data_IF_785416242833
#
_entry.id   IF_785416242833
#
_cell.length_a   1.000
_cell.length_b   1.000
_cell.length_c   1.000
_cell.angle_alpha   90.00
_cell.angle_beta   90.00
_cell.angle_gamma   90.00
#
_symmetry.space_group_name_H-M   'P 1'
#
loop_
_entity.id
_entity.type
_entity.pdbx_description
1 polymer ?
#
# COMPACT_ATOMS: atom_id res chain seq x y z
N UNK A 1 -33.53 -8.76 37.30
CA UNK A 1 -32.09 -7.75 37.30
C UNK A 1 -31.31 -8.04 36.34
N UNK A 2 -31.13 -7.27 35.14
CA UNK A 2 -30.49 -7.12 34.03
C UNK A 2 -29.52 -6.47 34.29
N UNK A 3 -28.49 -6.33 35.07
CA UNK A 3 -27.45 -5.07 35.49
C UNK A 3 -26.42 -4.89 33.85
N UNK A 4 -27.46 -3.38 33.43
CA UNK A 4 -26.18 -2.72 32.71
C UNK A 4 -25.05 -2.49 32.81
N UNK A 5 -23.82 -3.81 32.54
CA UNK A 5 -22.13 -3.14 32.74
C UNK A 5 -22.01 -2.21 31.27
N UNK A 6 -22.11 -1.24 32.37
CA UNK A 6 -21.67 0.22 31.17
C UNK A 6 -20.17 0.13 31.27
N UNK A 7 -19.16 -0.50 30.59
CA UNK A 7 -17.56 -0.70 30.55
C UNK A 7 -17.28 0.47 30.16
N UNK A 8 -17.22 1.40 31.20
CA UNK A 8 -16.46 2.94 30.99
C UNK A 8 -14.67 1.76 30.67
N UNK A 9 -13.99 1.62 29.52
CA UNK A 9 -13.33 1.63 29.68
C UNK A 9 -12.25 2.11 29.85
N UNK A 10 -10.93 2.43 30.96
CA UNK A 10 -10.70 3.26 31.47
C UNK A 10 -9.54 3.71 30.16
N UNK A 11 -8.98 4.74 30.15
CA UNK A 11 -8.13 5.17 28.62
C UNK A 11 -6.95 4.79 28.80
N UNK A 12 -6.16 3.99 29.53
CA UNK A 12 -5.45 3.00 29.65
C UNK A 12 -5.39 2.03 29.40
N UNK A 13 -6.68 0.97 29.89
CA UNK A 13 -6.78 0.18 28.76
C UNK A 13 -7.19 -0.03 27.47
N UNK A 14 -7.68 1.29 27.19
CA UNK A 14 -8.28 1.33 25.48
C UNK A 14 -6.46 1.16 24.55
N UNK A 15 -5.98 1.98 25.25
CA UNK A 15 -4.57 2.57 24.87
C UNK A 15 -3.52 0.69 24.51
N UNK A 16 -3.65 0.52 25.98
CA UNK A 16 -2.46 -0.96 25.75
C UNK A 16 -3.69 -1.87 24.93
N UNK A 17 -5.22 -2.05 24.79
CA UNK A 17 -5.55 -2.83 23.80
C UNK A 17 -4.99 -2.50 22.60
N UNK A 18 -5.11 -0.97 22.30
CA UNK A 18 -4.58 -0.48 20.99
C UNK A 18 -3.54 -0.42 20.62
N UNK A 19 -2.37 -0.83 21.50
CA UNK A 19 -1.10 -0.77 20.93
C UNK A 19 -0.88 -2.71 21.10
N UNK A 20 -1.58 -3.33 21.64
CA UNK A 20 -1.95 -4.91 21.71
C UNK A 20 -1.95 -5.55 20.50
N UNK A 21 -2.94 -4.89 19.66
CA UNK A 21 -3.88 -4.62 18.20
C UNK A 21 -2.53 -4.01 17.63
N UNK A 22 -2.32 -3.13 17.33
CA UNK A 22 -0.85 -2.45 16.33
C UNK A 22 0.36 -3.47 16.53
N UNK A 23 0.55 -4.13 17.93
CA UNK A 23 1.52 -5.10 17.60
C UNK A 23 1.13 -6.27 16.89
N UNK A 24 0.29 -6.87 17.33
CA UNK A 24 -0.44 -8.26 16.70
C UNK A 24 -0.45 -7.77 15.24
N UNK A 25 -1.27 -6.81 14.46
CA UNK A 25 -0.79 -6.85 13.54
C UNK A 25 -0.06 -6.70 12.61
N UNK A 26 1.24 -5.62 13.07
CA UNK A 26 2.52 -5.83 12.74
C UNK A 26 3.28 -7.33 12.74
N UNK A 27 2.92 -8.32 13.35
CA UNK A 27 3.75 -9.25 13.34
C UNK A 27 2.78 -10.11 12.42
N UNK A 28 1.67 -9.97 11.74
CA UNK A 28 0.60 -11.04 11.02
C UNK A 28 1.31 -10.24 9.45
N UNK A 29 1.10 -8.83 9.34
CA UNK A 29 1.27 -8.58 8.12
C UNK A 29 2.87 -8.99 7.87
N UNK A 30 4.23 -8.99 8.58
CA UNK A 30 5.26 -9.74 8.49
C UNK A 30 5.40 -10.59 7.98
N UNK A 31 4.88 -11.71 8.70
CA UNK A 31 4.78 -13.07 9.14
C UNK A 31 4.09 -13.50 7.61
N UNK A 32 2.85 -12.98 7.25
CA UNK A 32 2.44 -13.17 6.05
C UNK A 32 2.88 -12.91 4.94
N UNK A 33 4.18 -11.32 4.73
CA UNK A 33 4.71 -11.13 3.54
C UNK A 33 5.95 -12.05 3.80
N UNK A 34 6.64 -12.22 4.35
CA UNK A 34 7.99 -13.34 4.51
C UNK A 34 7.53 -14.62 3.97
N UNK A 35 6.54 -15.00 4.41
CA UNK A 35 5.42 -16.22 3.99
C UNK A 35 5.60 -16.32 2.19
N UNK A 36 5.20 -15.07 1.75
CA UNK A 36 4.86 -15.09 0.43
C UNK A 36 5.68 -14.00 -0.55
N UNK A 37 6.64 -13.66 0.07
CA UNK A 37 7.34 -12.97 -0.70
C UNK A 37 7.81 -13.31 -2.09
N UNK A 38 8.02 -14.39 -2.01
CA UNK A 38 8.66 -15.26 -3.43
C UNK A 38 7.09 -15.23 -4.66
N UNK A 39 6.13 -15.15 -3.86
CA UNK A 39 4.93 -15.57 -4.90
C UNK A 39 4.03 -14.41 -4.90
N UNK A 40 4.54 -13.67 -4.14
CA UNK A 40 3.54 -12.26 -4.32
C UNK A 40 3.04 -11.76 -5.72
N UNK A 41 4.19 -11.84 -6.64
CA UNK A 41 3.06 -11.64 -7.96
C UNK A 41 1.70 -11.92 -8.17
N UNK A 42 2.04 -13.84 -8.04
CA UNK A 42 0.82 -14.53 -8.37
C UNK A 42 -0.06 -13.95 -7.12
N UNK A 43 -0.19 -13.62 -6.00
CA UNK A 43 -0.82 -13.23 -5.16
C UNK A 43 -1.78 -12.11 -5.87
N UNK A 44 -1.11 -11.17 -6.07
CA UNK A 44 -1.59 -10.17 -6.78
C UNK A 44 -2.39 -10.51 -8.32
N UNK A 45 -1.86 -11.52 -8.99
CA UNK A 45 -2.24 -11.82 -10.05
C UNK A 45 -3.84 -12.43 -10.16
N UNK A 46 -3.73 -13.26 -8.82
CA UNK A 46 -4.84 -14.29 -8.44
C UNK A 46 -5.95 -13.40 -7.99
N UNK A 47 -5.87 -12.18 -7.26
CA UNK A 47 -6.71 -11.37 -6.56
C UNK A 47 -7.21 -10.67 -7.14
N UNK A 48 -6.44 -10.03 -8.83
CA UNK A 48 -6.91 -9.37 -9.52
C UNK A 48 -7.39 -9.40 -10.72
N UNK A 49 -7.13 -11.06 -10.99
CA UNK A 49 -7.32 -11.35 -12.21
C UNK A 49 -6.09 -11.12 -13.03
N UNK A 50 -5.20 -10.48 -12.52
CA UNK A 50 -3.93 -10.28 -13.38
C UNK A 50 -3.95 -8.64 -13.71
N UNK A 51 -5.19 -8.10 -13.41
CA UNK A 51 -6.02 -6.55 -13.55
C UNK A 51 -4.58 -5.64 -13.27
N UNK A 52 -4.04 -5.77 -11.57
CA UNK A 52 -2.78 -4.78 -10.94
C UNK A 52 -2.29 -4.25 -12.00
N UNK A 53 -1.49 -5.17 -12.81
CA UNK A 53 -0.77 -4.76 -13.79
C UNK A 53 -1.06 -3.53 -14.61
N UNK A 54 -2.46 -3.32 -15.08
CA UNK A 54 -3.06 -2.42 -15.99
C UNK A 54 -2.93 -0.99 -15.12
N UNK A 55 -3.25 -1.44 -14.06
CA UNK A 55 -3.63 -0.49 -12.43
C UNK A 55 -2.81 0.42 -12.30
N UNK A 56 -1.51 -0.41 -12.07
CA UNK A 56 0.01 -0.07 -11.53
C UNK A 56 0.08 0.98 -13.09
N UNK A 57 0.07 1.13 -14.70
CA UNK A 57 0.43 0.91 -15.80
C UNK A 57 -0.50 2.54 -15.60
N UNK A 58 -1.99 2.76 -15.70
CA UNK A 58 -2.75 3.64 -15.31
C UNK A 58 -2.21 4.76 -13.90
N UNK A 59 -1.64 3.68 -13.02
CA UNK A 59 -1.43 5.17 -12.22
C UNK A 59 -0.12 6.04 -12.74
N UNK A 60 0.52 5.25 -13.39
CA UNK A 60 1.65 6.29 -14.04
C UNK A 60 1.46 7.13 -14.74
N UNK A 61 0.73 7.01 -16.30
CA UNK A 61 0.09 7.36 -17.08
C UNK A 61 -1.02 8.51 -16.32
N UNK A 62 -1.55 8.38 -15.52
CA UNK A 62 -2.10 9.65 -14.63
C UNK A 62 -0.68 10.50 -14.06
N UNK A 63 0.17 9.68 -13.51
CA UNK A 63 1.12 10.61 -12.78
C UNK A 63 2.00 11.59 -13.63
N UNK A 64 2.16 11.13 -15.17
CA UNK A 64 2.91 11.49 -16.35
C UNK A 64 3.81 12.13 -15.67
N UNK A 65 5.10 11.15 -15.35
CA UNK A 65 6.63 11.71 -15.17
C UNK A 65 7.16 12.70 -15.58
N UNK A 66 7.57 13.82 -15.05
CA UNK A 66 7.93 14.90 -15.36
C UNK A 66 9.67 14.50 -15.33
N UNK A 67 10.53 15.34 -16.28
CA UNK A 67 12.13 15.29 -16.39
C UNK A 67 12.44 16.01 -14.76
N UNK A 68 13.65 15.48 -14.63
CA UNK A 68 14.25 15.62 -13.43
C UNK A 68 13.58 15.17 -12.03
N UNK A 69 12.95 14.78 -11.70
CA UNK A 69 11.85 14.66 -10.86
C UNK A 69 12.08 13.27 -9.72
N UNK A 70 12.16 13.49 -8.21
CA UNK A 70 12.06 12.76 -7.52
C UNK A 70 11.11 12.06 -6.92
N UNK A 71 11.00 10.88 -7.14
CA UNK A 71 10.00 9.72 -6.54
C UNK A 71 10.27 8.98 -5.39
N UNK A 72 9.40 9.00 -4.47
CA UNK A 72 9.49 8.29 -3.21
C UNK A 72 8.42 6.77 -3.10
N UNK A 73 8.67 6.12 -3.68
CA UNK A 73 8.08 4.79 -3.53
C UNK A 73 7.71 3.87 -2.60
N UNK A 74 6.63 4.08 -1.81
CA UNK A 74 6.77 3.53 -0.65
C UNK A 74 6.08 2.03 -0.47
N UNK A 75 6.38 1.54 0.34
CA UNK A 75 6.12 -0.27 0.35
C UNK A 75 6.18 -0.59 -1.21
N UNK A 76 7.56 -0.21 -1.03
CA UNK A 76 7.97 -0.48 -3.27
C UNK A 76 8.02 -1.96 -3.63
N UNK A 77 7.56 -2.87 -2.24
CA UNK A 77 8.07 -4.35 -2.54
C UNK A 77 9.05 -4.39 -3.45
N UNK A 78 8.90 -4.81 -4.63
CA UNK A 78 9.99 -5.70 -5.62
C UNK A 78 9.87 -4.72 -6.77
N UNK A 79 9.92 -3.13 -6.33
CA UNK A 79 9.88 -2.42 -7.15
C UNK A 79 9.00 -2.02 -8.45
N UNK A 80 7.71 -2.54 -8.84
CA UNK A 80 7.17 -2.12 -9.90
C UNK A 80 6.88 -1.09 -10.52
N UNK A 81 6.50 -0.09 -9.47
CA UNK A 81 5.94 1.31 -9.47
C UNK A 81 7.69 2.24 -10.19
N UNK A 82 8.44 1.51 -9.47
CA UNK A 82 9.95 2.05 -9.61
C UNK A 82 10.00 1.77 -10.53
N UNK A 83 10.31 0.70 -11.40
CA UNK A 83 10.39 0.16 -13.10
C UNK A 83 9.28 0.95 -13.93
N UNK A 84 8.21 0.96 -13.42
CA UNK A 84 7.42 1.71 -14.38
C UNK A 84 7.83 3.08 -14.66
N UNK A 85 8.13 3.86 -13.77
CA UNK A 85 8.57 5.26 -13.40
C UNK A 85 9.56 5.48 -14.53
N UNK A 86 10.93 4.75 -14.26
CA UNK A 86 12.00 4.66 -15.11
C UNK A 86 11.27 4.83 -16.30
N UNK A 87 10.87 3.05 -16.69
CA UNK A 87 10.44 3.41 -18.37
C UNK A 87 9.61 4.33 -19.09
N UNK A 88 8.41 4.98 -17.84
CA UNK A 88 7.48 6.47 -18.77
C UNK A 88 8.20 8.10 -18.53
N UNK A 89 9.74 7.81 -17.85
CA UNK A 89 10.23 9.18 -17.95
C UNK A 89 11.22 9.27 -18.83
N UNK A 90 11.14 11.08 -19.38
CA UNK A 90 11.85 11.73 -20.56
C UNK A 90 13.23 11.48 -20.45
N UNK A 91 13.65 11.87 -19.14
CA UNK A 91 14.72 11.40 -18.93
C UNK A 91 15.48 10.68 -17.98
N UNK A 92 16.80 9.65 -18.01
CA UNK A 92 17.35 9.26 -17.10
C UNK A 92 18.05 9.85 -16.17
N UNK A 93 17.85 10.61 -15.74
CA UNK A 93 18.43 12.20 -14.67
C UNK A 93 17.23 11.63 -13.24
N UNK A 94 16.72 10.94 -13.27
CA UNK A 94 15.65 10.50 -11.80
C UNK A 94 16.29 10.04 -10.99
N UNK A 95 15.44 10.21 -9.87
CA UNK A 95 16.19 9.57 -8.03
C UNK A 95 14.99 8.76 -7.85
N UNK A 96 15.44 8.08 -7.28
CA UNK A 96 14.41 7.25 -6.32
C UNK A 96 14.30 6.67 -5.55
N UNK A 97 14.07 6.80 -4.81
CA UNK A 97 14.16 6.23 -3.30
C UNK A 97 12.95 5.18 -2.87
N UNK A 98 12.73 3.64 -3.07
CA UNK A 98 12.15 2.62 -2.69
C UNK A 98 12.30 2.12 -1.35
N UNK A 99 11.54 2.24 -0.59
CA UNK A 99 11.45 2.24 1.21
C UNK A 99 10.20 1.33 0.92
N UNK A 100 10.97 0.27 1.85
CA UNK A 100 9.70 -0.98 2.50
C UNK A 100 10.34 -1.80 3.51
N UNK A 101 10.22 -1.82 4.42
CA UNK A 101 9.84 -3.14 5.43
C UNK A 101 10.41 -4.17 5.59
N UNK A 102 10.60 -4.81 4.24
CA UNK A 102 10.55 -6.25 3.89
C UNK A 102 11.89 -6.11 3.04
N UNK A 103 12.61 -6.81 3.65
CA UNK A 103 14.51 -7.03 2.92
C UNK A 103 13.95 -7.95 2.43
N UNK A 104 13.39 -9.20 2.27
CA UNK A 104 13.52 -9.82 1.49
C UNK A 104 12.55 -9.27 -0.31
N UNK A 105 11.85 -8.85 0.12
CA UNK A 105 10.86 -7.83 -1.13
C UNK A 105 12.05 -6.97 -1.95
N UNK A 106 12.66 -6.45 -0.66
CA UNK A 106 13.41 -5.18 -1.60
C UNK A 106 15.05 -6.13 -1.91
N UNK A 107 15.32 -7.37 -1.62
CA UNK A 107 16.59 -7.73 -1.93
C UNK A 107 16.20 -8.52 -3.80
N UNK A 108 15.01 -8.77 -3.85
CA UNK A 108 14.20 -9.11 -4.73
C UNK A 108 14.26 -7.87 -6.19
N UNK A 109 13.76 -6.88 -5.83
CA UNK A 109 13.83 -5.92 -6.10
C UNK A 109 15.19 -5.07 -6.95
N UNK A 110 15.83 -5.20 -5.86
CA UNK A 110 17.61 -5.08 -6.27
C UNK A 110 18.24 -5.53 -7.26
N UNK A 111 18.28 -7.08 -7.47
CA UNK A 111 18.33 -7.80 -8.39
C UNK A 111 17.53 -7.69 -9.51
N UNK A 112 16.32 -7.48 -9.26
CA UNK A 112 15.80 -7.67 -10.92
C UNK A 112 15.77 -5.83 -11.18
N UNK A 113 16.16 -5.16 -10.76
CA UNK A 113 16.42 -3.75 -11.08
C UNK A 113 18.28 -3.11 -10.44
N UNK A 114 19.00 -4.26 -10.68
CA UNK A 114 20.31 -3.99 -10.35
C UNK A 114 20.90 -2.74 -11.59
N UNK A 115 20.45 -2.93 -13.15
CA UNK A 115 21.05 -2.11 -14.03
C UNK A 115 20.64 -0.69 -14.06
N UNK A 116 19.35 -0.12 -13.00
CA UNK A 116 19.43 1.16 -12.81
C UNK A 116 20.07 1.60 -11.27
N UNK A 117 20.90 2.36 -11.79
CA UNK A 117 22.09 3.06 -10.43
C UNK A 117 21.32 4.16 -9.71
N UNK A 118 19.90 4.96 -10.32
CA UNK A 118 19.73 5.92 -9.51
C UNK A 118 18.80 5.27 -8.81
N UNK A 119 18.34 4.42 -8.40
CA UNK A 119 17.70 3.20 -7.32
C UNK A 119 18.52 3.57 -6.11
N UNK A 120 17.78 4.31 -4.72
CA UNK A 120 17.99 4.06 -3.66
C UNK A 120 17.15 3.28 -2.82
N UNK A 121 17.79 2.22 -2.60
CA UNK A 121 17.04 1.08 -1.64
C UNK A 121 17.03 1.19 0.17
N UNK A 122 15.63 1.74 0.90
CA UNK A 122 15.81 1.93 2.11
C UNK A 122 15.03 1.17 2.60
N UNK A 123 15.21 0.36 3.98
CA UNK A 123 14.59 0.01 4.62
C UNK A 123 13.79 0.75 5.89
N UNK A 124 12.25 0.89 5.45
CA UNK A 124 11.61 1.92 6.60
C UNK A 124 10.14 1.86 6.27
N UNK A 125 9.50 2.21 7.67
CA UNK A 125 7.92 2.33 7.18
C UNK A 125 7.20 3.59 6.86
N UNK A 126 5.91 3.34 6.21
CA UNK A 126 5.49 4.91 5.63
C UNK A 126 4.85 5.52 6.89
N UNK A 127 5.13 4.89 7.75
CA UNK A 127 4.55 5.73 9.11
C UNK A 127 5.71 6.81 9.61
N UNK A 128 7.17 6.49 9.91
CA UNK A 128 8.33 6.91 9.66
C UNK A 128 9.46 6.96 8.63
N UNK A 129 9.23 7.36 7.79
CA UNK A 129 9.84 7.75 6.21
C UNK A 129 11.45 8.07 6.44
N UNK A 130 12.31 7.96 6.46
CA UNK A 130 14.09 8.22 6.80
C UNK A 130 14.80 8.95 5.24
N UNK A 131 13.40 10.27 4.63
CA UNK A 131 13.66 11.07 4.13
C UNK A 131 13.52 12.66 4.61
N UNK A 132 14.38 13.40 4.22
CA UNK A 132 14.31 14.92 4.41
C UNK A 132 12.71 15.41 3.76
N UNK A 133 12.45 16.54 4.73
CA UNK A 133 11.05 17.09 4.82
C UNK A 133 11.64 17.75 3.15
N UNK A 134 10.24 17.63 2.57
CA UNK A 134 10.18 18.64 1.22
C UNK A 134 11.87 18.37 0.15
N UNK A 135 11.64 16.83 -0.09
CA UNK A 135 12.59 16.44 -0.52
C UNK A 135 12.11 15.55 -2.02
N UNK A 136 11.04 15.67 -2.14
CA UNK A 136 10.17 14.61 -3.09
C UNK A 136 9.24 15.36 -4.01
N UNK A 137 9.31 15.33 -5.39
CA UNK A 137 8.22 15.65 -5.66
C UNK A 137 7.08 14.58 -6.40
N UNK A 138 7.29 13.62 -6.23
CA UNK A 138 5.98 12.51 -6.05
C UNK A 138 6.12 11.60 -5.10
N UNK A 139 4.93 10.91 -4.61
CA UNK A 139 5.25 9.97 -3.54
C UNK A 139 3.61 8.99 -3.86
N UNK A 140 4.43 7.76 -4.04
CA UNK A 140 3.63 6.69 -4.29
C UNK A 140 3.27 5.37 -3.12
N UNK A 141 2.37 4.58 -3.18
CA UNK A 141 1.51 3.92 -2.35
C UNK A 141 1.38 2.66 -2.72
N UNK A 142 1.30 1.78 -3.21
CA UNK A 142 0.95 0.58 -4.46
C UNK A 142 0.66 -0.54 -3.38
N UNK A 143 -1.05 -0.34 -2.94
CA UNK A 143 -1.24 -2.15 -2.23
C UNK A 143 -0.53 -2.16 -1.18
N UNK A 144 -0.07 -1.18 -0.63
CA UNK A 144 0.70 -0.97 1.15
C UNK A 144 -0.28 0.04 2.04
N UNK A 145 -1.07 1.03 1.80
CA UNK A 145 -1.70 2.10 2.62
C UNK A 145 -2.39 1.28 3.59
N UNK A 146 -3.35 0.20 3.40
CA UNK A 146 -3.92 -0.79 4.33
C UNK A 146 -3.32 -1.44 5.40
N UNK A 147 -2.11 -1.90 4.77
CA UNK A 147 -0.92 -2.76 5.58
C UNK A 147 -0.42 -1.61 6.72
N UNK A 148 -0.70 -0.28 6.67
CA UNK A 148 -0.22 0.79 7.53
C UNK A 148 -0.75 0.55 8.91
N UNK A 149 0.01 0.44 10.23
CA UNK A 149 -0.63 0.50 11.47
C UNK A 149 -1.53 2.16 12.25
N UNK A 150 -1.32 3.27 10.99
CA UNK A 150 -1.51 4.19 11.31
C UNK A 150 -1.51 5.19 10.22
N UNK A 151 -2.76 4.91 9.23
CA UNK A 151 -2.92 5.92 8.12
C UNK A 151 -2.79 7.04 8.40
N UNK A 152 -3.63 7.80 9.43
CA UNK A 152 -3.22 9.02 9.12
C UNK A 152 -1.71 9.89 9.64
N UNK A 153 -0.82 8.92 10.53
CA UNK A 153 0.77 9.04 10.57
C UNK A 153 1.75 8.85 9.33
N UNK A 154 0.93 7.85 8.37
CA UNK A 154 1.40 7.65 6.98
C UNK A 154 1.09 8.87 6.09
N UNK A 155 0.20 9.38 6.16
CA UNK A 155 -0.50 10.38 5.25
C UNK A 155 0.24 11.67 5.58
N UNK A 156 0.57 11.90 6.94
CA UNK A 156 1.40 13.44 7.75
C UNK A 156 2.75 13.29 7.31
N UNK A 157 3.21 11.63 7.47
CA UNK A 157 4.77 11.46 6.56
C UNK A 157 5.01 11.70 5.06
N UNK A 158 3.75 11.02 4.78
CA UNK A 158 4.18 11.48 2.86
C UNK A 158 3.79 12.79 2.68
N UNK A 159 3.19 13.86 3.56
CA UNK A 159 2.98 15.45 3.22
C UNK A 159 4.32 15.67 3.41
N UNK A 160 4.89 15.55 4.88
CA UNK A 160 6.24 16.15 5.19
C UNK A 160 7.52 15.77 3.98
N UNK A 161 7.06 14.71 3.31
CA UNK A 161 8.22 14.43 2.47
C UNK A 161 8.18 15.21 0.73
N UNK A 162 7.18 15.51 0.83
CA UNK A 162 6.60 16.20 0.08
C UNK A 162 7.11 17.74 -0.30
N UNK A 163 7.58 17.93 -1.99
CA UNK A 163 7.61 19.64 -1.91
C UNK A 163 6.39 20.62 -1.81
N UNK A 164 6.97 21.51 -1.68
CA UNK A 164 5.50 22.40 -2.27
C UNK A 164 5.69 21.82 -3.80
N UNK A 165 3.66 21.92 -4.05
CA UNK A 165 3.47 21.50 -5.39
C UNK A 165 3.41 19.45 -5.55
N UNK A 166 4.35 19.19 -4.41
CA UNK A 166 4.40 17.66 -4.89
C UNK A 166 3.11 16.90 -4.86
N UNK A 167 3.28 15.45 -5.73
CA UNK A 167 1.71 15.12 -5.79
C UNK A 167 2.23 13.58 -4.91
N UNK A 168 1.09 13.64 -4.29
CA UNK A 168 0.92 12.10 -3.94
C UNK A 168 0.08 10.73 -4.56
N UNK A 169 0.44 9.61 -4.92
CA UNK A 169 -0.84 8.47 -5.44
C UNK A 169 -1.02 7.13 -4.40
N UNK A 170 -2.22 7.58 -4.39
CA UNK A 170 -2.43 6.12 -3.69
C UNK A 170 -3.20 4.76 -4.51
N UNK A 171 -2.62 3.74 -5.35
CA UNK A 171 -3.23 2.73 -5.44
C UNK A 171 -3.99 1.19 -4.34
N UNK A 172 -4.84 1.23 -4.55
CA UNK A 172 -5.66 0.47 -3.19
C UNK A 172 -6.51 -0.07 -4.06
N UNK A 173 -6.44 -1.40 -3.15
CA UNK A 173 -8.22 -2.03 -3.36
C UNK A 173 -9.34 -1.42 -2.69
N UNK A 174 -10.36 -0.99 -2.89
CA UNK A 174 -11.25 -0.40 -2.88
C UNK A 174 -12.91 -1.50 -2.59
N UNK A 175 -13.45 -1.03 -1.95
CA UNK A 175 -14.73 -1.37 -1.80
C UNK A 175 -15.48 -0.89 -3.26
N UNK A 176 -16.57 -2.18 -3.75
CA UNK A 176 -16.66 -2.34 -5.03
C UNK A 176 -18.45 -1.15 -4.74
N UNK A 177 -18.42 -0.60 -5.23
CA UNK A 177 -19.91 0.41 -5.29
C UNK A 177 -20.92 -0.05 -5.83
N UNK A 178 -20.71 -1.19 -7.03
CA UNK A 178 -21.78 -1.86 -7.83
C UNK A 178 -22.12 -2.56 -6.94
N UNK A 179 -23.47 -3.15 -6.53
CA UNK A 179 -23.93 -4.00 -5.52
C UNK A 179 -23.84 -5.04 -6.47
N UNK A 180 -23.49 -5.81 -7.43
CA UNK A 180 -24.30 -6.73 -8.46
C UNK A 180 -22.62 -7.34 -8.92
N UNK A 181 -21.50 -6.16 -9.04
CA UNK A 181 -20.21 -6.62 -9.07
C UNK A 181 -20.05 -7.07 -7.62
N UNK A 182 -20.27 -6.15 -6.67
CA UNK A 182 -19.85 -7.23 -5.59
C UNK A 182 -20.54 -8.52 -5.23
N UNK A 183 -21.34 -8.25 -5.34
CA UNK A 183 -21.48 -10.29 -5.24
C UNK A 183 -20.96 -10.76 -5.70
N UNK A 184 -20.67 -10.82 -7.22
CA UNK A 184 -19.84 -11.25 -7.81
C UNK A 184 -18.17 -11.75 -7.45
N UNK A 185 -17.76 -10.32 -6.88
CA UNK A 185 -16.18 -10.66 -6.22
C UNK A 185 -16.37 -11.37 -4.68
N UNK A 186 -17.64 -10.88 -4.01
CA UNK A 186 -17.36 -11.64 -2.91
C UNK A 186 -18.07 -13.23 -2.79
N UNK A 187 -18.66 -13.38 -4.27
CA UNK A 187 -18.23 -15.31 -4.84
C UNK A 187 -17.33 -15.68 -4.57
N UNK A 188 -16.49 -14.80 -5.82
CA UNK A 188 -15.05 -15.05 -6.06
C UNK A 188 -13.98 -14.94 -4.90
N UNK A 189 -14.10 -13.97 -4.30
CA UNK A 189 -12.92 -13.78 -2.79
C UNK A 189 -13.11 -15.10 -2.19
N UNK A 190 -14.00 -15.65 -1.86
CA UNK A 190 -14.35 -16.76 -0.93
C UNK A 190 -13.85 -18.01 -1.59
N UNK A 191 -13.63 -18.29 -3.04
CA UNK A 191 -12.96 -19.12 -3.50
C UNK A 191 -11.36 -19.31 -3.60
N UNK A 192 -10.58 -17.83 -3.21
CA UNK A 192 -9.31 -17.77 -3.55
C UNK A 192 -8.29 -18.20 -2.38
N UNK A 193 -8.55 -18.54 -1.32
CA UNK A 193 -8.00 -18.81 -0.38
C UNK A 193 -7.88 -20.33 -0.64
N UNK A 194 -8.84 -21.17 -1.30
CA UNK A 194 -8.91 -22.67 -1.67
C UNK A 194 -7.90 -22.70 -2.92
N UNK A 195 -7.97 -21.92 -3.74
CA UNK A 195 -7.39 -21.88 -4.75
C UNK A 195 -5.46 -21.51 -4.58
N UNK A 196 -5.65 -20.56 -3.56
CA UNK A 196 -4.26 -19.95 -2.98
C UNK A 196 -3.49 -20.95 -2.00
N UNK A 197 -4.41 -21.64 -1.60
CA UNK A 197 -4.05 -23.06 -0.65
C UNK A 197 -2.86 -24.64 -1.75
N UNK A 198 -3.99 -24.63 -2.93
CA UNK A 198 -3.36 -25.05 -4.45
C UNK A 198 -1.92 -24.60 -4.91
N UNK A 199 -2.19 -23.28 -5.01
CA UNK A 199 -1.01 -22.63 -6.03
C UNK A 199 0.16 -22.70 -5.18
N UNK A 200 0.04 -21.94 -3.89
CA UNK A 200 0.96 -21.14 -3.04
C UNK A 200 1.34 -22.29 -1.73
N UNK A 201 0.28 -23.15 -1.63
CA UNK A 201 0.34 -24.03 -0.70
C UNK A 201 -0.27 -23.31 0.72
N UNK A 202 -0.60 -22.45 1.17
CA UNK A 202 -1.16 -21.90 2.00
C UNK A 202 -2.37 -20.81 1.91
N UNK A 203 -3.19 -21.02 2.88
CA UNK A 203 -4.72 -20.03 2.58
C UNK A 203 -4.61 -18.20 3.17
N UNK A 204 -3.96 -18.58 4.90
CA UNK A 204 -3.74 -17.71 5.52
C UNK A 204 -2.93 -16.16 4.83
N UNK A 205 -2.20 -15.91 3.80
CA UNK A 205 -1.54 -14.87 3.33
C UNK A 205 -3.04 -14.06 2.27
N UNK A 206 -3.87 -15.08 2.07
CA UNK A 206 -5.15 -14.79 0.93
C UNK A 206 -6.41 -14.41 1.87
N UNK A 207 -6.57 -14.58 2.71
CA UNK A 207 -7.43 -14.93 4.00
C UNK A 207 -7.01 -13.48 4.80
N UNK A 208 -5.99 -13.05 5.20
CA UNK A 208 -5.29 -11.54 5.50
C UNK A 208 -5.46 -10.94 4.12
N UNK A 209 -5.41 -10.97 3.28
CA UNK A 209 -5.45 -10.02 2.14
C UNK A 209 -7.17 -9.71 1.50
N UNK A 210 -7.66 -10.48 1.62
CA UNK A 210 -9.37 -10.44 1.62
C UNK A 210 -10.17 -9.21 2.97
N UNK A 211 -9.67 -9.77 4.27
CA UNK A 211 -9.82 -9.07 5.49
C UNK A 211 -9.30 -8.02 5.61
N UNK A 212 -8.18 -7.35 5.06
CA UNK A 212 -7.59 -6.41 5.40
C UNK A 212 -7.91 -5.43 3.75
N UNK A 213 -8.56 -5.78 2.93
CA UNK A 213 -9.58 -5.11 2.19
C UNK A 213 -10.95 -4.90 2.40
N UNK A 214 -11.32 -5.42 3.25
CA UNK A 214 -12.53 -5.29 3.50
C UNK A 214 -12.88 -4.39 4.74
N UNK A 215 -12.00 -4.26 5.92
CA UNK A 215 -11.53 -3.29 6.78
C UNK A 215 -10.88 -1.90 6.39
N UNK A 216 -10.52 -1.92 5.05
CA UNK A 216 -9.96 -0.57 4.52
C UNK A 216 -10.56 0.59 4.49
N UNK A 217 -10.57 1.77 4.28
CA UNK A 217 -11.34 2.61 4.19
C UNK A 217 -12.03 2.85 2.62
N UNK A 218 -12.87 3.44 2.39
CA UNK A 218 -13.88 3.31 1.04
C UNK A 218 -13.08 4.70 0.56
N UNK A 219 -13.02 4.91 -0.71
CA UNK A 219 -13.00 6.26 -1.75
C UNK A 219 -12.69 7.67 -0.98
N UNK A 220 -14.02 7.92 -0.68
CA UNK A 220 -14.56 9.10 0.19
C UNK A 220 -13.72 9.70 1.37
N UNK A 221 -14.03 8.56 2.41
CA UNK A 221 -12.91 8.24 3.41
C UNK A 221 -11.80 8.43 3.16
N UNK A 222 -11.16 7.75 2.29
CA UNK A 222 -9.51 8.23 2.61
C UNK A 222 -9.51 9.14 1.58
N UNK A 223 -9.99 9.98 1.02
CA UNK A 223 -9.54 11.77 0.66
C UNK A 223 -10.16 12.49 1.58
N UNK A 224 -10.96 12.23 2.55
CA UNK A 224 -10.98 13.00 3.99
C UNK A 224 -10.13 13.20 4.83
N UNK A 225 -9.45 11.66 5.12
CA UNK A 225 -8.21 11.50 5.74
C UNK A 225 -7.20 12.54 5.16
N UNK A 226 -7.26 12.16 3.72
CA UNK A 226 -6.15 12.95 3.15
C UNK A 226 -6.04 14.56 3.36
N UNK A 227 -7.40 15.21 3.07
CA UNK A 227 -7.61 16.42 3.20
C UNK A 227 -7.30 16.91 4.81
N UNK A 228 -8.07 15.94 5.55
CA UNK A 228 -7.59 16.50 7.06
C UNK A 228 -5.55 16.75 7.06
N UNK A 229 -4.89 15.51 6.73
CA UNK A 229 -3.62 16.00 6.51
C UNK A 229 -3.00 16.72 5.25
N UNK A 230 -3.36 17.96 4.97
CA UNK A 230 -3.19 19.13 4.38
C UNK A 230 -3.19 19.01 3.33
N UNK A 231 -3.00 17.79 2.43
CA UNK A 231 -3.50 17.83 1.13
C UNK A 231 -4.84 18.47 0.80
N UNK A 232 -4.53 19.29 -0.96
CA UNK A 232 -5.52 19.91 -1.32
C UNK A 232 -5.56 19.08 -2.65
N UNK A 233 -6.47 19.39 -3.26
CA UNK A 233 -7.19 18.99 -4.76
C UNK A 233 -7.53 17.64 -4.95
N UNK A 234 -7.66 16.53 -3.82
CA UNK A 234 -7.96 15.48 -3.87
C UNK A 234 -8.70 15.14 -4.42
N UNK A 235 -8.52 14.23 -5.63
CA UNK A 235 -9.36 13.06 -6.45
C UNK A 235 -9.03 11.71 -6.53
N UNK A 236 -9.89 10.87 -6.87
CA UNK A 236 -9.79 9.41 -7.25
C UNK A 236 -10.26 9.11 -8.16
N UNK A 237 -9.89 8.22 -8.52
CA UNK A 237 -10.15 7.36 -10.10
C UNK A 237 -10.40 5.97 -9.95
N UNK A 238 -11.67 5.37 -10.09
CA UNK A 238 -12.02 3.32 -10.05
C UNK A 238 -11.20 3.25 -11.27
N UNK A 239 -10.58 2.23 -11.16
CA UNK A 239 -10.47 1.49 -11.92
C UNK A 239 -10.87 0.10 -12.24
N UNK A 240 -11.70 -0.02 -13.17
CA UNK A 240 -12.42 -1.29 -12.92
C UNK A 240 -12.21 -2.00 -14.27
#
# INVERSE_FOLDING_TARGET
>A
SIGLVGSEMCIRDRIYFMQQYLQNKKGLVQGVFDKVYDKYDIMNDLMSLGVHRIWKRNLINWMNPGKNKILADVACGTGDIAKLFIDNSSNKNIELFCIDPNEGMMKKGKNRLSNYKNIKWIKGSAEKLPLKSNSCDYYTISFGLRNTKNINKSLSEAYRVLKSGGRFFCLEFSKIQNLNLDLVYKRYSKLIPEIGKFVVGEKEPYEYLIKSIQEFVNQEELKGLMEKNNFIKCEYRNFS
#
